data_IF_927173159929
#
_entry.id   IF_927173159929
#
_cell.length_a   1.000
_cell.length_b   1.000
_cell.length_c   1.000
_cell.angle_alpha   90.00
_cell.angle_beta   90.00
_cell.angle_gamma   90.00
#
_symmetry.space_group_name_H-M   'P 1'
#
loop_
_entity.id
_entity.type
_entity.pdbx_description
1 polymer ?
#
# COMPACT_ATOMS: atom_id res chain seq x y z
N UNK A 1 25.98 -25.67 15.05
CA UNK A 1 24.95 -26.09 14.09
C UNK A 1 23.65 -24.87 13.73
N UNK A 2 23.39 -23.91 13.07
CA UNK A 2 22.27 -23.20 13.46
C UNK A 2 21.48 -23.40 12.51
N UNK A 3 20.23 -24.01 12.92
CA UNK A 3 19.07 -24.07 12.00
C UNK A 3 18.40 -22.87 11.73
N UNK A 4 18.73 -22.90 10.48
CA UNK A 4 17.90 -21.58 9.27
C UNK A 4 16.80 -20.58 9.98
N UNK A 5 17.26 -19.74 10.47
CA UNK A 5 15.96 -18.94 11.52
C UNK A 5 14.92 -18.38 10.67
N UNK A 6 14.93 -18.40 9.20
CA UNK A 6 14.35 -18.40 8.12
C UNK A 6 13.48 -19.54 8.28
N UNK A 7 12.44 -19.34 7.12
CA UNK A 7 11.39 -20.17 6.50
C UNK A 7 10.73 -19.65 4.73
N UNK A 8 11.17 -20.59 3.70
CA UNK A 8 10.50 -19.83 3.01
C UNK A 8 9.61 -20.65 2.58
N UNK A 9 8.14 -20.21 2.31
CA UNK A 9 6.87 -20.95 1.39
C UNK A 9 6.44 -20.07 0.43
N UNK A 10 6.83 -21.20 -1.00
CA UNK A 10 5.86 -20.44 -2.46
C UNK A 10 4.59 -20.97 -2.51
N UNK A 11 3.80 -19.85 -2.54
CA UNK A 11 2.33 -19.70 -2.62
C UNK A 11 1.73 -19.89 -4.09
N UNK A 12 2.26 -18.88 -4.67
CA UNK A 12 2.25 -19.28 -6.60
C UNK A 12 3.27 -18.93 -7.08
N UNK A 13 3.23 -18.28 -8.71
CA UNK A 13 4.78 -18.87 -9.30
C UNK A 13 5.04 -16.91 -9.00
N UNK A 14 4.48 -15.91 -8.46
CA UNK A 14 4.54 -14.64 -8.28
C UNK A 14 4.50 -14.48 -6.83
N UNK A 15 4.33 -15.64 -5.72
CA UNK A 15 4.54 -14.79 -4.56
C UNK A 15 5.26 -16.45 -3.29
N UNK A 16 5.93 -15.60 -3.00
CA UNK A 16 6.81 -16.37 -1.95
C UNK A 16 6.59 -15.83 -0.49
N UNK A 17 6.43 -16.68 0.13
CA UNK A 17 6.46 -15.71 2.07
C UNK A 17 8.09 -16.36 2.23
N UNK A 18 8.55 -15.34 3.21
CA UNK A 18 9.56 -15.75 3.85
C UNK A 18 9.33 -15.33 5.78
N UNK A 19 9.24 -16.48 6.78
CA UNK A 19 8.91 -16.48 8.01
C UNK A 19 10.53 -16.11 8.63
N UNK A 20 10.30 -15.25 9.03
CA UNK A 20 11.54 -14.81 10.28
C UNK A 20 10.72 -15.32 11.89
N UNK A 21 11.57 -16.59 11.96
CA UNK A 21 11.09 -16.90 13.93
C UNK A 21 12.33 -16.36 14.77
N UNK A 22 12.65 -15.12 14.68
CA UNK A 22 13.25 -14.77 15.48
C UNK A 22 12.68 -14.45 16.32
N UNK A 23 12.43 -14.70 17.73
CA UNK A 23 11.53 -14.06 18.72
C UNK A 23 12.04 -12.56 19.35
N UNK A 24 10.83 -11.45 19.27
CA UNK A 24 10.76 -10.29 19.25
C UNK A 24 9.83 -10.00 20.05
N UNK A 25 9.68 -8.51 21.14
CA UNK A 25 8.48 -8.29 22.07
C UNK A 25 7.75 -7.78 20.95
N UNK A 26 6.62 -7.72 21.11
CA UNK A 26 5.40 -6.67 20.76
C UNK A 26 5.80 -5.46 21.38
N UNK A 27 6.36 -4.69 20.52
CA UNK A 27 6.46 -3.44 21.08
C UNK A 27 5.70 -1.86 20.42
N UNK A 28 4.58 -2.72 19.80
CA UNK A 28 3.31 -1.72 19.38
C UNK A 28 2.47 -2.04 20.37
N UNK A 29 1.95 -0.83 20.74
CA UNK A 29 0.49 -0.85 20.94
C UNK A 29 -0.68 -1.92 20.76
N UNK A 30 -0.35 -2.31 19.59
CA UNK A 30 -1.72 -3.36 19.38
C UNK A 30 -1.96 -4.52 19.93
N UNK A 31 -2.74 -5.05 19.98
CA UNK A 31 -3.28 -6.13 20.85
C UNK A 31 -3.87 -6.83 19.42
N UNK A 32 -3.30 -8.58 19.48
CA UNK A 32 -3.84 -9.71 18.68
C UNK A 32 -5.49 -9.97 19.00
N UNK A 33 -6.35 -10.16 17.68
CA UNK A 33 -7.26 -11.06 17.97
C UNK A 33 -7.21 -12.65 18.81
N UNK A 34 -8.60 -12.74 19.32
CA UNK A 34 -8.07 -14.24 19.83
C UNK A 34 -7.88 -15.38 18.89
N UNK A 35 -8.31 -15.25 17.96
CA UNK A 35 -8.32 -15.93 16.92
C UNK A 35 -7.58 -15.60 15.31
N UNK A 36 -6.99 -14.37 15.70
CA UNK A 36 -6.28 -14.04 14.39
C UNK A 36 -5.40 -12.86 14.61
N UNK A 37 -3.71 -12.88 14.16
CA UNK A 37 -2.99 -11.73 13.94
C UNK A 37 -3.35 -10.58 13.65
N UNK A 38 -2.38 -9.43 13.88
CA UNK A 38 -2.89 -8.15 13.58
C UNK A 38 -1.43 -7.76 12.46
N UNK A 39 -1.50 -6.86 11.90
CA UNK A 39 -0.48 -6.73 11.51
C UNK A 39 -0.02 -5.55 11.76
N UNK A 40 1.26 -5.29 12.42
CA UNK A 40 1.99 -4.14 13.33
C UNK A 40 2.76 -3.15 12.02
N UNK A 41 3.40 -3.81 11.17
CA UNK A 41 4.31 -3.13 10.37
C UNK A 41 4.32 -4.05 9.35
N UNK A 42 4.15 -2.91 8.25
CA UNK A 42 4.54 -3.48 6.54
C UNK A 42 5.55 -2.84 5.91
N UNK A 43 6.40 -3.67 5.73
CA UNK A 43 7.84 -3.07 4.96
C UNK A 43 7.38 -3.37 3.24
N UNK A 44 7.86 -2.19 2.80
CA UNK A 44 7.38 -2.56 0.88
C UNK A 44 8.62 -1.72 0.32
N UNK A 45 9.44 -2.89 -1.10
CA UNK A 45 10.66 -2.08 -1.65
C UNK A 45 9.73 -2.21 -3.04
N UNK A 46 9.62 -0.64 -3.23
CA UNK A 46 8.67 -0.56 -4.61
C UNK A 46 9.54 -0.62 -5.80
N UNK A 47 9.32 -1.23 -7.05
CA UNK A 47 10.37 -0.74 -8.15
C UNK A 47 9.62 0.43 -8.60
N UNK A 48 10.35 1.13 -8.72
CA UNK A 48 10.35 2.44 -8.97
C UNK A 48 10.45 2.48 -10.90
N UNK A 49 10.00 3.52 -11.65
CA UNK A 49 9.96 2.90 -13.03
C UNK A 49 11.59 3.48 -14.00
N UNK A 50 12.55 3.91 -12.90
CA UNK A 50 13.97 4.11 -13.50
C UNK A 50 14.69 2.50 -12.70
N UNK A 51 14.01 1.96 -12.48
CA UNK A 51 14.64 0.69 -12.18
C UNK A 51 15.30 0.99 -10.64
N UNK A 52 15.18 1.28 -10.02
CA UNK A 52 15.46 2.02 -8.55
C UNK A 52 14.51 1.12 -7.38
N UNK A 53 14.40 1.00 -6.21
CA UNK A 53 14.12 0.46 -5.27
C UNK A 53 14.05 1.50 -4.21
N UNK A 54 12.50 1.63 -4.06
CA UNK A 54 12.27 2.71 -3.14
C UNK A 54 11.56 1.89 -1.93
N UNK A 55 12.42 1.72 -0.65
CA UNK A 55 11.92 1.38 0.31
C UNK A 55 10.69 2.08 1.14
N UNK A 56 9.77 1.56 1.67
CA UNK A 56 8.49 2.29 2.55
C UNK A 56 8.34 1.49 3.64
N UNK A 57 8.31 1.71 4.79
CA UNK A 57 8.23 1.37 5.96
C UNK A 57 6.64 2.10 6.46
N UNK A 58 5.46 0.83 6.48
CA UNK A 58 4.66 1.69 6.98
C UNK A 58 3.78 1.27 8.55
N UNK A 59 3.84 2.27 9.78
CA UNK A 59 3.63 1.90 10.91
C UNK A 59 2.39 1.77 11.28
N UNK A 60 2.12 0.92 11.45
CA UNK A 60 0.19 0.66 12.31
C UNK A 60 -0.09 1.15 13.90
N UNK A 61 0.39 2.07 14.37
CA UNK A 61 0.48 2.74 15.46
C UNK A 61 -1.39 2.88 15.63
N UNK A 62 -1.43 3.05 17.18
CA UNK A 62 -2.74 3.52 17.75
C UNK A 62 -2.45 4.62 17.32
N UNK A 63 -1.97 6.09 17.24
CA UNK A 63 -2.19 7.15 17.21
C UNK A 63 -2.31 7.91 15.46
N UNK A 64 -2.05 6.70 14.57
CA UNK A 64 -1.89 6.98 13.02
C UNK A 64 -3.22 6.95 12.75
N UNK A 65 -3.98 6.48 13.06
CA UNK A 65 -6.17 6.57 12.87
C UNK A 65 -6.21 5.60 11.66
N UNK A 66 -4.83 4.87 10.98
CA UNK A 66 -5.54 3.32 10.04
C UNK A 66 -6.46 2.29 10.71
N UNK A 67 -6.11 2.42 12.20
CA UNK A 67 -7.30 1.33 12.86
C UNK A 67 -8.35 1.19 12.05
N UNK A 68 -8.86 0.20 11.99
CA UNK A 68 -10.62 -0.49 11.67
C UNK A 68 -10.87 -0.58 9.86
N UNK A 69 -9.79 0.27 9.14
CA UNK A 69 -10.69 0.38 8.49
C UNK A 69 -9.99 0.11 6.84
N UNK A 70 -9.19 0.92 6.61
CA UNK A 70 -7.87 0.62 5.43
C UNK A 70 -8.05 -0.60 4.21
N UNK A 71 -8.23 -0.41 3.36
CA UNK A 71 -7.76 -1.40 2.40
C UNK A 71 -6.97 -0.98 1.62
N UNK A 72 -5.87 -1.57 1.40
CA UNK A 72 -4.42 -1.50 0.51
C UNK A 72 -4.64 -1.66 -0.69
N UNK A 73 -4.60 -1.27 -1.78
CA UNK A 73 -5.34 -1.61 -3.27
C UNK A 73 -3.92 -0.92 -3.94
N UNK A 74 -2.99 -2.17 -4.80
CA UNK A 74 -2.23 -1.92 -5.44
C UNK A 74 -2.20 -2.12 -7.07
N UNK A 75 -3.07 -2.85 -7.68
CA UNK A 75 -3.43 -2.88 -8.86
C UNK A 75 -4.71 -2.64 -9.65
N UNK A 76 -4.93 -2.41 -11.33
CA UNK A 76 -6.18 -1.65 -11.40
C UNK A 76 -7.02 -2.52 -11.83
N UNK A 77 -6.76 -4.00 -11.02
CA UNK A 77 -8.10 -5.15 -11.19
C UNK A 77 -8.45 -4.71 -9.30
N UNK A 78 -7.80 -4.85 -8.75
CA UNK A 78 -8.37 -4.21 -7.14
C UNK A 78 -8.71 -3.16 -7.27
N UNK A 79 -8.38 -1.93 -7.55
CA UNK A 79 -9.55 -0.37 -7.98
C UNK A 79 -10.52 -0.30 -8.39
N UNK A 80 -10.90 -1.21 -9.62
CA UNK A 80 -12.00 -1.91 -10.11
C UNK A 80 -12.72 -2.51 -9.16
N UNK A 81 -12.50 -3.51 -8.67
CA UNK A 81 -13.39 -4.44 -7.75
C UNK A 81 -13.69 -3.15 -6.37
N UNK A 82 -12.76 -2.77 -5.92
CA UNK A 82 -13.10 -1.90 -4.49
C UNK A 82 -14.23 -0.22 -5.09
N UNK A 83 -13.91 -0.30 -6.23
CA UNK A 83 -14.50 1.19 -6.81
C UNK A 83 -16.21 0.63 -7.02
N UNK A 84 -16.39 -0.58 -7.83
CA UNK A 84 -17.44 -1.02 -8.02
C UNK A 84 -18.32 -1.45 -6.89
N UNK A 85 -17.46 -1.85 -5.53
CA UNK A 85 -18.14 -2.08 -4.35
C UNK A 85 -18.82 -0.88 -3.76
N UNK A 86 -17.87 0.15 -3.87
CA UNK A 86 -18.36 1.39 -3.16
C UNK A 86 -19.72 2.07 -4.03
N UNK A 87 -19.51 1.61 -5.96
CA UNK A 87 -20.20 2.17 -6.63
C UNK A 87 -22.12 1.41 -5.90
N UNK A 88 -21.84 0.73 -5.74
CA UNK A 88 -23.45 -0.12 -5.84
C UNK A 88 -23.47 -0.10 -3.74
N UNK A 89 -22.89 0.20 -3.12
CA UNK A 89 -22.97 0.76 -1.16
C UNK A 89 -23.52 1.86 -1.18
N UNK A 90 -22.68 2.84 -2.00
CA UNK A 90 -22.45 4.60 -1.64
C UNK A 90 -23.11 5.23 -2.98
N UNK A 91 -22.94 4.93 -3.90
CA UNK A 91 -23.25 5.62 -5.01
C UNK A 91 -21.69 5.99 -6.12
N UNK A 92 -22.20 6.54 -7.08
CA UNK A 92 -21.21 6.70 -7.92
C UNK A 92 -19.59 7.66 -7.57
N UNK A 93 -20.18 8.75 -7.39
CA UNK A 93 -19.48 9.90 -6.33
C UNK A 93 -17.91 8.76 -5.93
N UNK A 94 -18.79 7.63 -5.09
CA UNK A 94 -17.74 7.34 -4.10
C UNK A 94 -16.78 6.38 -4.98
N UNK A 95 -17.41 5.99 -5.96
CA UNK A 95 -16.59 5.05 -6.66
C UNK A 95 -15.58 5.59 -7.51
N UNK A 96 -15.89 6.99 -8.15
CA UNK A 96 -14.83 7.77 -9.16
C UNK A 96 -14.14 8.41 -7.81
N UNK A 97 -14.59 8.71 -6.87
CA UNK A 97 -12.90 8.86 -6.26
C UNK A 97 -11.93 8.07 -6.15
N UNK A 98 -12.17 6.70 -5.73
CA UNK A 98 -11.21 5.52 -5.71
C UNK A 98 -10.96 5.57 -7.14
N UNK A 99 -11.75 5.72 -8.34
CA UNK A 99 -11.30 5.55 -9.70
C UNK A 99 -9.73 6.67 -10.15
N UNK A 100 -10.51 8.02 -9.83
CA UNK A 100 -9.51 9.35 -9.71
C UNK A 100 -8.42 9.26 -8.93
N UNK A 101 -8.62 8.96 -7.92
CA UNK A 101 -7.17 8.93 -6.75
C UNK A 101 -5.83 7.82 -7.41
N UNK A 102 -6.45 6.59 -8.11
CA UNK A 102 -5.86 5.79 -8.75
C UNK A 102 -5.08 6.37 -10.12
N UNK A 103 -6.16 6.95 -11.07
CA UNK A 103 -5.91 7.74 -12.18
C UNK A 103 -4.79 8.16 -12.34
N UNK A 104 -4.59 9.54 -11.30
CA UNK A 104 -4.29 11.24 -11.71
C UNK A 104 -2.88 10.70 -10.50
N UNK A 105 -2.15 11.77 -10.98
CA UNK A 105 -1.11 11.92 -9.64
C UNK A 105 -1.83 12.93 -8.51
N UNK A 106 -0.92 12.70 -7.28
CA UNK A 106 -1.63 13.39 -6.28
C UNK A 106 -1.65 15.01 -5.83
N UNK A 107 -0.14 15.29 -7.43
CA UNK A 107 0.20 16.95 -7.76
C UNK A 107 0.87 16.65 -9.04
N UNK A 108 0.48 17.72 -9.93
CA UNK A 108 0.80 18.12 -10.99
C UNK A 108 2.89 17.80 -10.96
N UNK A 109 3.29 18.25 -10.11
CA UNK A 109 4.86 17.93 -9.64
C UNK A 109 5.31 16.69 -9.00
N UNK A 110 4.22 15.76 -8.59
CA UNK A 110 4.80 14.30 -8.10
C UNK A 110 5.43 13.55 -9.53
N UNK A 111 6.56 13.11 -9.13
CA UNK A 111 6.73 12.36 -10.34
C UNK A 111 6.41 10.70 -11.09
N UNK A 112 5.39 10.45 -10.51
CA UNK A 112 4.18 9.68 -11.15
C UNK A 112 3.06 9.48 -10.11
N UNK A 113 2.11 8.53 -10.71
CA UNK A 113 0.86 8.22 -10.09
C UNK A 113 0.91 7.40 -8.61
N UNK A 114 0.09 7.13 -7.72
CA UNK A 114 0.15 6.45 -6.83
C UNK A 114 0.78 4.78 -6.93
N UNK A 115 1.21 4.30 -6.18
CA UNK A 115 1.70 3.04 -6.01
C UNK A 115 1.00 1.83 -5.33
N UNK A 116 -0.01 2.83 -4.42
CA UNK A 116 -1.42 1.97 -3.97
C UNK A 116 -1.77 3.34 -3.23
N UNK A 117 -3.10 2.81 -3.01
CA UNK A 117 -4.45 3.84 -2.92
C UNK A 117 -4.55 3.25 -1.12
N UNK A 118 -4.90 3.86 0.05
CA UNK A 118 -5.05 3.14 1.31
C UNK A 118 -6.70 3.78 1.28
N UNK A 119 -7.90 2.92 0.97
CA UNK A 119 -9.16 3.13 0.68
C UNK A 119 -9.73 3.15 1.98
N UNK A 120 -10.37 4.07 2.93
CA UNK A 120 -11.27 3.93 4.32
C UNK A 120 -12.73 3.92 3.99
N UNK A 121 -13.56 2.98 4.42
CA UNK A 121 -14.98 2.58 4.32
C UNK A 121 -15.34 4.77 5.02
N UNK A 122 -16.16 5.23 4.30
CA UNK A 122 -17.04 6.43 4.70
C UNK A 122 -17.30 6.53 6.27
N UNK A 123 -16.94 7.50 6.95
CA UNK A 123 -17.70 7.74 8.28
C UNK A 123 -18.98 7.73 8.22
N UNK A 124 -20.11 7.03 9.32
CA UNK A 124 -21.31 7.24 9.31
C UNK A 124 -21.69 8.34 9.95
N UNK A 125 -22.29 9.08 8.32
CA UNK A 125 -22.80 10.40 7.94
C UNK A 125 -22.61 11.11 6.55
N UNK A 126 -22.97 10.32 5.26
CA UNK A 126 -22.92 10.84 4.07
C UNK A 126 -21.52 11.59 3.69
N UNK A 127 -20.50 11.13 3.85
CA UNK A 127 -19.33 11.46 3.85
C UNK A 127 -18.70 10.40 2.94
N UNK A 128 -18.31 11.28 1.40
CA UNK A 128 -17.41 10.14 1.09
C UNK A 128 -16.25 9.42 1.31
N UNK A 129 -15.34 8.55 0.92
CA UNK A 129 -14.23 7.80 1.79
C UNK A 129 -13.37 8.37 1.45
N UNK A 130 -12.44 8.26 2.66
CA UNK A 130 -11.09 8.84 2.88
C UNK A 130 -10.36 7.87 1.81
N UNK A 131 -9.83 8.66 0.79
CA UNK A 131 -8.75 7.57 -0.31
C UNK A 131 -7.81 8.58 -0.46
N UNK A 132 -6.02 8.06 0.32
CA UNK A 132 -5.29 8.52 0.32
C UNK A 132 -4.43 7.46 -0.82
N UNK A 133 -4.25 8.29 -1.57
CA UNK A 133 -2.62 8.17 -2.69
C UNK A 133 -2.15 7.87 -1.89
N UNK A 134 -0.90 7.29 -2.26
CA UNK A 134 0.49 6.79 -1.08
C UNK A 134 1.48 6.47 -2.14
N UNK A 135 2.87 7.06 -1.98
CA UNK A 135 3.72 6.79 -2.71
C UNK A 135 3.95 6.86 -4.06
N UNK A 136 3.68 8.59 -4.46
CA UNK A 136 3.79 9.15 -5.44
C UNK A 136 4.59 10.21 -5.88
N UNK A 137 4.70 10.52 -4.41
CA UNK A 137 5.57 12.21 -4.42
C UNK A 137 7.05 11.63 -4.19
N UNK A 138 7.82 10.72 -3.76
CA UNK A 138 9.19 10.79 -3.64
C UNK A 138 9.61 9.86 -4.66
N UNK A 139 11.47 10.74 -4.79
CA UNK A 139 12.28 10.13 -5.60
C UNK A 139 13.35 9.81 -5.09
N UNK A 140 13.82 9.00 -5.67
CA UNK A 140 15.19 7.46 -5.61
C UNK A 140 16.23 8.25 -5.95
N UNK A 141 17.17 8.96 -5.21
CA UNK A 141 18.70 9.47 -5.17
C UNK A 141 19.22 8.92 -5.92
N UNK A 142 20.22 9.47 -7.15
CA UNK A 142 19.60 10.88 -7.09
C UNK A 142 18.87 11.42 -7.71
N UNK A 143 18.18 12.59 -7.66
CA UNK A 143 16.59 13.08 -8.16
C UNK A 143 16.90 13.21 -9.75
N UNK A 144 18.25 13.16 -10.39
CA UNK A 144 18.30 13.31 -11.95
C UNK A 144 17.84 12.26 -12.27
N UNK A 145 17.09 11.12 -13.10
CA UNK A 145 17.18 10.52 -14.04
C UNK A 145 18.35 9.74 -14.92
N UNK A 146 19.61 9.29 -15.09
CA UNK A 146 20.65 9.06 -16.16
C UNK A 146 19.65 8.95 -17.36
N UNK A 147 20.61 9.56 -18.32
CA UNK A 147 20.55 10.25 -19.77
C UNK A 147 19.90 9.00 -20.55
N UNK A 148 20.36 7.59 -19.82
CA UNK A 148 19.77 6.45 -20.78
C UNK A 148 18.44 6.27 -20.87
N UNK A 149 17.53 6.98 -19.82
CA UNK A 149 16.31 6.77 -19.80
C UNK A 149 15.28 7.53 -20.85
N UNK A 150 16.39 9.02 -21.14
CA UNK A 150 15.25 10.11 -22.06
C UNK A 150 15.37 9.68 -23.49
N UNK A 151 15.68 8.78 -23.88
CA UNK A 151 15.69 8.54 -24.99
C UNK A 151 14.72 7.17 -25.24
N UNK A 152 13.48 7.12 -25.40
CA UNK A 152 12.54 6.54 -26.20
C UNK A 152 11.18 7.71 -26.28
N UNK A 153 11.66 7.60 -27.42
CA UNK A 153 10.02 8.66 -28.49
C UNK A 153 9.15 7.66 -28.22
#
# INVERSE_FOLDING_TARGET
>A
MMTALNKEQRITKDIKLVYNFEEKPNLSQLKAHKDRAVISKIKADLVLPNNKILTVDIDFDTTSGYHDNAIMVMDDFGVEMIATAFEVKYGSEHAEKVRDAWAKKRKESSPRKPTYLLVQKPDLNDTVPNVYAACGDEQHPPKKAPASITQSK
#
